data_IF_672805352009
#
_entry.id   IF_672805352009
#
_cell.length_a   1.000
_cell.length_b   1.000
_cell.length_c   1.000
_cell.angle_alpha   90.00
_cell.angle_beta   90.00
_cell.angle_gamma   90.00
#
_symmetry.space_group_name_H-M   'P 1'
#
loop_
_entity.id
_entity.type
_entity.pdbx_description
1 polymer ?
#
# COMPACT_ATOMS: atom_id res chain seq x y z
N UNK A 1 5.46 1.95 5.27
CA UNK A 1 4.12 2.01 4.59
C UNK A 1 3.69 0.13 4.68
N UNK A 2 2.43 0.00 4.35
CA UNK A 2 1.59 -1.29 4.24
C UNK A 2 0.83 -0.96 3.44
N UNK A 3 0.89 -2.81 2.74
CA UNK A 3 -0.31 -2.79 1.91
C UNK A 3 -1.43 -4.19 2.44
N UNK A 4 -2.10 -4.61 1.49
CA UNK A 4 -2.81 -6.10 1.19
C UNK A 4 -3.16 -6.09 -0.40
N UNK A 5 -2.65 -7.67 -0.64
CA UNK A 5 -2.83 -8.28 -2.04
C UNK A 5 -1.05 -8.40 -2.23
N UNK A 6 -1.41 -9.60 -3.65
CA UNK A 6 -0.37 -10.34 -4.34
C UNK A 6 1.10 -9.74 -4.57
N UNK A 7 1.66 -8.52 -4.13
CA UNK A 7 3.24 -8.29 -4.85
C UNK A 7 3.05 -8.06 -6.29
N UNK A 8 2.58 -8.25 -7.38
CA UNK A 8 2.54 -7.20 -8.39
C UNK A 8 2.01 -5.82 -8.50
N UNK A 9 1.04 -5.46 -6.99
CA UNK A 9 0.22 -4.20 -6.91
C UNK A 9 0.68 -3.09 -6.72
N UNK A 10 0.64 -1.78 -6.75
CA UNK A 10 1.62 -0.60 -6.69
C UNK A 10 1.27 0.60 -5.78
N UNK A 11 0.26 0.23 -4.88
CA UNK A 11 -0.39 0.92 -4.14
C UNK A 11 0.00 0.51 -2.84
N UNK A 12 -0.06 1.98 -1.86
CA UNK A 12 0.30 1.59 -0.53
C UNK A 12 -0.12 2.46 0.09
N UNK A 13 0.04 1.94 1.39
CA UNK A 13 -0.58 3.33 3.25
C UNK A 13 0.52 3.81 3.68
N UNK A 14 0.28 4.66 4.28
CA UNK A 14 1.15 4.87 5.91
C UNK A 14 0.92 3.25 6.31
N UNK A 15 1.66 3.11 7.34
CA UNK A 15 1.63 1.70 8.46
C UNK A 15 0.54 2.21 9.66
N UNK A 16 -0.38 1.05 9.31
CA UNK A 16 -1.77 1.46 10.39
C UNK A 16 -2.60 2.30 9.75
N UNK A 17 -3.04 2.53 8.65
CA UNK A 17 -4.15 3.06 8.26
C UNK A 17 -5.15 1.90 8.00
N UNK A 18 -6.20 2.45 9.34
CA UNK A 18 -7.45 1.92 9.82
C UNK A 18 -8.17 1.25 8.01
N UNK A 19 -8.74 -0.21 8.34
CA UNK A 19 -9.41 -0.77 7.03
C UNK A 19 -9.99 -0.05 6.22
N UNK A 20 -11.02 0.59 6.62
CA UNK A 20 -12.39 1.41 6.35
C UNK A 20 -11.87 2.67 5.86
N UNK A 21 -10.37 2.81 5.83
CA UNK A 21 -10.17 4.28 5.33
C UNK A 21 -9.36 4.13 4.25
N UNK A 22 -9.57 2.61 3.85
CA UNK A 22 -8.55 1.78 3.08
C UNK A 22 -9.24 1.91 1.17
N UNK A 23 -10.60 1.72 1.54
CA UNK A 23 -12.13 1.73 0.83
C UNK A 23 -11.29 0.61 -0.42
N UNK A 24 -10.86 -0.41 0.42
CA UNK A 24 -10.66 -1.57 -0.74
C UNK A 24 -11.92 -2.50 -0.86
N UNK A 25 -11.93 -3.15 -2.04
CA UNK A 25 -13.20 -3.96 -2.24
C UNK A 25 -13.39 -5.19 -1.31
N UNK A 26 -15.03 -5.84 -0.98
CA UNK A 26 -15.12 -6.65 -0.02
C UNK A 26 -14.93 -7.91 -0.55
N UNK A 27 -14.32 -8.97 -0.09
CA UNK A 27 -13.91 -10.27 -0.36
C UNK A 27 -12.34 -10.50 -0.13
N UNK A 28 -11.60 -11.30 -0.83
CA UNK A 28 -9.98 -11.57 -0.54
C UNK A 28 -9.32 -10.98 -0.72
N UNK A 29 -8.84 -9.88 0.62
CA UNK A 29 -7.95 -8.79 0.54
C UNK A 29 -6.40 -8.95 0.01
N UNK A 30 -5.94 -10.62 -0.71
CA UNK A 30 -4.48 -10.99 -0.12
C UNK A 30 -4.10 -10.63 0.53
N UNK A 31 -2.45 -10.92 0.96
CA UNK A 31 -1.64 -10.96 2.19
C UNK A 31 -1.44 -9.72 2.71
N UNK A 32 -1.61 -8.96 3.77
CA UNK A 32 -0.85 -8.08 4.09
C UNK A 32 0.70 -8.13 4.51
N UNK A 33 0.89 -7.09 4.34
CA UNK A 33 2.53 -6.44 3.57
C UNK A 33 3.08 -5.50 4.12
N UNK A 34 4.29 -5.21 5.11
CA UNK A 34 4.36 -3.93 5.67
C UNK A 34 5.83 -3.99 5.73
N UNK A 35 6.21 -2.61 5.29
CA UNK A 35 7.67 -2.47 4.58
C UNK A 35 8.08 -0.81 5.38
N UNK A 36 9.81 -1.23 5.36
CA UNK A 36 10.55 -0.06 5.93
C UNK A 36 10.71 0.50 4.17
N UNK A 37 10.43 1.82 4.03
CA UNK A 37 11.90 2.29 2.79
C UNK A 37 13.21 2.29 3.49
N UNK A 38 14.26 2.27 2.58
CA UNK A 38 15.56 1.75 3.19
C UNK A 38 16.45 2.92 2.15
N UNK A 39 15.99 2.87 0.96
CA UNK A 39 16.02 3.97 -0.09
C UNK A 39 15.06 4.89 -0.46
N UNK A 40 15.26 6.54 -0.74
CA UNK A 40 14.71 7.06 -1.30
C UNK A 40 14.02 7.00 -2.99
N UNK A 41 12.85 7.20 -2.76
CA UNK A 41 12.40 7.28 -4.56
C UNK A 41 10.99 8.01 -4.32
N UNK A 42 10.54 8.25 -5.26
CA UNK A 42 9.68 9.28 -5.54
C UNK A 42 7.91 8.24 -6.05
N UNK A 43 7.06 9.06 -5.12
CA UNK A 43 5.34 8.27 -5.18
C UNK A 43 4.45 9.11 -5.70
N UNK A 44 3.22 8.85 -5.69
CA UNK A 44 2.29 9.81 -5.75
C UNK A 44 1.64 9.29 -4.92
N UNK A 45 1.44 10.73 -4.04
CA UNK A 45 0.68 11.24 -3.10
C UNK A 45 -0.95 11.17 -3.08
N UNK A 46 -2.15 10.16 -2.61
CA UNK A 46 -3.28 10.74 -2.80
C UNK A 46 -4.11 9.97 -1.85
N UNK A 47 -5.58 11.43 -1.40
CA UNK A 47 -6.53 10.86 -0.65
C UNK A 47 -7.41 9.61 -1.45
N UNK A 48 -7.71 8.64 -0.36
CA UNK A 48 -8.26 7.59 -0.83
C UNK A 48 -9.59 8.12 -1.01
N UNK A 49 -10.93 7.92 -2.24
CA UNK A 49 -12.08 8.18 -2.12
C UNK A 49 -13.26 7.22 -1.65
N UNK A 50 -14.27 7.72 -0.84
CA UNK A 50 -15.35 6.64 -0.90
C UNK A 50 -15.81 6.11 -1.14
N UNK A 51 -15.46 4.19 -0.74
CA UNK A 51 -15.61 3.42 -2.22
C UNK A 51 -16.31 1.50 -1.52
N UNK A 52 -16.88 1.15 -2.06
CA UNK A 52 -17.45 -0.59 -1.48
C UNK A 52 -17.94 0.06 0.03
N UNK A 53 -18.84 1.04 0.44
CA UNK A 53 -19.49 1.23 1.60
C UNK A 53 -18.21 1.68 2.71
N UNK A 54 -16.90 1.83 2.35
CA UNK A 54 -15.94 2.42 3.77
C UNK A 54 -15.92 3.90 3.18
N UNK A 55 -15.52 4.43 4.12
CA UNK A 55 -14.82 5.62 4.61
C UNK A 55 -14.37 6.40 3.37
N UNK A 56 -13.33 5.31 3.22
CA UNK A 56 -12.04 6.02 2.58
C UNK A 56 -11.37 7.01 2.89
N UNK A 57 -10.87 8.00 2.68
CA UNK A 57 -10.30 9.74 3.22
C UNK A 57 -8.69 8.98 3.47
N UNK A 58 -8.09 7.88 4.08
CA UNK A 58 -6.91 7.81 4.03
C UNK A 58 -5.98 7.81 2.98
N UNK A 59 -4.89 8.06 3.57
CA UNK A 59 -3.50 8.44 2.69
C UNK A 59 -2.73 7.42 1.73
N UNK A 60 -2.95 7.26 0.57
CA UNK A 60 -2.38 6.22 -0.66
C UNK A 60 -1.10 6.83 -0.85
N UNK A 61 -0.24 6.12 -1.53
CA UNK A 61 1.20 5.95 -2.33
C UNK A 61 0.72 5.19 -3.39
N UNK A 62 1.08 5.61 -4.48
CA UNK A 62 1.01 5.01 -6.15
C UNK A 62 2.67 4.90 -6.60
N UNK A 63 3.23 3.57 -5.80
CA UNK A 63 4.91 3.68 -7.08
C UNK A 63 4.68 3.61 -8.39
N UNK A 64 5.92 3.95 -8.60
CA UNK A 64 6.41 3.70 -9.94
C UNK A 64 5.89 2.11 -10.73
N UNK A 65 6.49 1.04 -9.66
CA UNK A 65 6.65 0.40 -10.01
C UNK A 65 5.99 -0.59 -9.22
N UNK A 66 6.04 -2.27 -9.27
CA UNK A 66 5.50 -3.08 -7.59
C UNK A 66 6.34 -2.98 -6.55
N UNK A 67 5.57 -3.84 -5.84
CA UNK A 67 6.22 -4.22 -4.65
C UNK A 67 7.20 -4.94 -4.60
N UNK A 68 7.00 -6.10 -5.21
CA UNK A 68 8.29 -7.23 -6.11
C UNK A 68 9.37 -6.49 -6.56
N UNK A 69 9.24 -5.69 -7.89
CA UNK A 69 10.38 -4.87 -7.66
C UNK A 69 11.15 -3.88 -6.91
N UNK A 70 10.11 -3.18 -5.94
CA UNK A 70 10.93 -2.92 -4.89
C UNK A 70 11.75 -3.16 -4.07
N UNK A 71 11.63 -4.76 -3.59
CA UNK A 71 11.68 -5.46 -2.89
C UNK A 71 12.79 -6.03 -3.36
N UNK A 72 13.32 -6.49 -4.74
CA UNK A 72 14.22 -6.97 -5.53
C UNK A 72 15.30 -5.87 -5.56
N UNK A 73 14.74 -5.10 -5.82
CA UNK A 73 15.95 -3.33 -6.15
C UNK A 73 16.52 -3.57 -4.81
N UNK A 74 15.59 -3.58 -3.50
CA UNK A 74 16.48 -3.13 -2.07
C UNK A 74 16.31 -1.84 -1.91
N UNK A 75 14.86 -1.36 -2.37
CA UNK A 75 14.34 -0.44 -2.14
C UNK A 75 13.88 -0.08 -0.58
N UNK A 76 12.86 -1.07 -0.68
CA UNK A 76 12.17 -1.66 0.88
C UNK A 76 12.43 -2.51 1.21
N UNK A 77 12.68 -2.97 2.60
CA UNK A 77 12.68 -4.44 3.09
C UNK A 77 11.55 -4.50 3.83
N UNK A 78 11.08 -5.66 4.22
CA UNK A 78 10.07 -6.24 5.00
C UNK A 78 10.19 -6.05 6.60
N UNK A 79 9.37 -5.44 7.00
CA UNK A 79 9.21 -5.41 8.40
C UNK A 79 8.16 -6.59 9.51
N UNK A 80 8.30 -6.72 11.05
CA UNK A 80 7.08 -6.98 11.58
C UNK A 80 6.08 -6.11 11.41
#
# INVERSE_FOLDING_TARGET
MDRFGSGFGKYFSPKGTPMNMRALPPGNLGDYNAFRVVKPFEVQSSTIAPAFGQTGLGKQFLSPVNMNTLLKRGIIVPIP
#
